data_IF_406007367766
#
_entry.id   IF_406007367766
#
_cell.length_a   1.000
_cell.length_b   1.000
_cell.length_c   1.000
_cell.angle_alpha   90.00
_cell.angle_beta   90.00
_cell.angle_gamma   90.00
#
_symmetry.space_group_name_H-M   'P 1'
#
loop_
_entity.id
_entity.type
_entity.pdbx_description
1 polymer ?
#
# COMPACT_ATOMS: atom_id res chain seq x y z
N UNK A 1 -45.07 8.32 -39.27
CA UNK A 1 -44.37 7.32 -38.63
C UNK A 1 -42.97 7.35 -38.27
N UNK A 2 -42.29 8.19 -39.62
CA UNK A 2 -40.50 8.44 -39.27
C UNK A 2 -40.32 9.60 -38.84
N UNK A 3 -41.02 10.40 -38.54
CA UNK A 3 -40.83 11.62 -37.17
C UNK A 3 -40.69 11.56 -36.39
N UNK A 4 -41.76 10.63 -35.79
CA UNK A 4 -41.79 10.88 -34.23
C UNK A 4 -40.39 9.56 -33.88
N UNK A 5 -40.04 8.82 -34.58
CA UNK A 5 -38.54 8.11 -34.41
C UNK A 5 -37.39 8.87 -34.55
N UNK A 6 -37.29 9.42 -34.91
CA UNK A 6 -36.20 10.68 -35.27
C UNK A 6 -36.32 11.39 -34.19
N UNK A 7 -36.95 12.15 -33.55
CA UNK A 7 -37.69 13.14 -32.38
C UNK A 7 -37.26 12.52 -30.90
N UNK A 8 -37.90 11.20 -31.51
CA UNK A 8 -37.54 10.16 -29.87
C UNK A 8 -36.45 9.96 -29.34
N UNK A 9 -35.26 9.48 -30.89
CA UNK A 9 -33.80 9.32 -31.21
C UNK A 9 -33.28 10.14 -30.97
N UNK A 10 -33.50 11.55 -31.31
CA UNK A 10 -32.53 12.71 -30.81
C UNK A 10 -32.95 13.37 -29.43
N UNK A 11 -34.30 13.05 -29.08
CA UNK A 11 -34.42 13.03 -27.01
C UNK A 11 -33.33 12.37 -26.30
N UNK A 12 -33.13 10.95 -26.91
CA UNK A 12 -32.63 9.59 -26.01
C UNK A 12 -31.15 10.28 -26.59
N UNK A 13 -30.49 10.63 -27.36
CA UNK A 13 -28.90 10.86 -27.42
C UNK A 13 -28.78 12.15 -27.07
N UNK A 14 -29.65 13.08 -26.60
CA UNK A 14 -29.18 14.63 -25.89
C UNK A 14 -29.22 14.37 -24.25
N UNK A 15 -30.09 13.32 -23.94
CA UNK A 15 -30.36 12.81 -22.56
C UNK A 15 -28.99 12.10 -22.59
N UNK A 16 -28.78 10.92 -23.47
CA UNK A 16 -27.27 10.57 -22.66
C UNK A 16 -26.17 11.13 -22.59
N UNK A 17 -25.94 12.31 -23.47
CA UNK A 17 -24.67 13.26 -24.06
C UNK A 17 -24.58 14.13 -22.55
N UNK A 18 -26.10 14.71 -22.27
CA UNK A 18 -26.42 15.32 -20.83
C UNK A 18 -25.42 14.45 -19.72
N UNK A 19 -25.84 13.04 -19.87
CA UNK A 19 -25.71 11.95 -18.33
C UNK A 19 -24.07 11.84 -18.47
N UNK A 20 -23.60 11.39 -19.50
CA UNK A 20 -21.97 11.15 -19.89
C UNK A 20 -21.15 12.66 -19.62
N UNK A 21 -21.45 13.97 -19.74
CA UNK A 21 -20.92 15.19 -19.69
C UNK A 21 -21.38 15.04 -17.51
N UNK A 22 -22.48 14.61 -16.99
CA UNK A 22 -22.38 14.72 -15.77
C UNK A 22 -22.08 13.88 -14.96
N UNK A 23 -21.17 12.58 -15.68
CA UNK A 23 -20.25 11.39 -14.94
C UNK A 23 -18.90 12.50 -15.25
N UNK A 24 -18.37 12.63 -16.22
CA UNK A 24 -16.97 13.59 -16.77
C UNK A 24 -16.78 14.36 -15.93
N UNK A 25 -17.64 15.75 -15.10
CA UNK A 25 -17.70 16.43 -14.43
C UNK A 25 -17.39 15.74 -12.97
N UNK A 26 -18.11 14.98 -12.67
CA UNK A 26 -17.43 13.73 -11.42
C UNK A 26 -16.25 13.29 -11.36
N UNK A 27 -15.77 12.89 -12.51
CA UNK A 27 -14.47 12.20 -12.74
C UNK A 27 -13.54 12.98 -12.78
N UNK A 28 -13.70 14.31 -13.28
CA UNK A 28 -12.83 15.30 -13.52
C UNK A 28 -11.94 15.46 -15.08
N UNK A 29 -12.73 14.73 -15.35
CA UNK A 29 -11.76 14.20 -17.09
C UNK A 29 -13.01 13.92 -17.95
N UNK A 30 -12.86 14.30 -18.96
CA UNK A 30 -13.59 14.35 -20.84
C UNK A 30 -13.10 12.91 -21.05
N UNK A 31 -13.77 12.44 -21.28
CA UNK A 31 -13.19 10.93 -22.02
C UNK A 31 -13.60 10.62 -23.48
N UNK A 32 -13.07 10.33 -24.51
CA UNK A 32 -13.39 10.20 -25.97
C UNK A 32 -14.77 8.94 -25.52
N UNK A 33 -15.81 9.48 -26.09
CA UNK A 33 -17.33 9.10 -26.21
C UNK A 33 -17.17 7.42 -26.11
N UNK A 34 -16.49 6.50 -26.90
CA UNK A 34 -16.84 5.74 -27.52
C UNK A 34 -16.11 4.12 -26.35
N UNK A 35 -15.15 5.01 -25.60
CA UNK A 35 -14.49 4.44 -24.66
C UNK A 35 -15.20 4.87 -23.35
N UNK A 36 -15.67 5.79 -23.10
CA UNK A 36 -16.90 6.18 -21.67
C UNK A 36 -18.04 5.14 -22.34
N UNK A 37 -18.61 5.07 -22.92
CA UNK A 37 -20.00 4.34 -24.02
C UNK A 37 -19.59 2.84 -23.19
N UNK A 38 -18.35 2.73 -23.85
CA UNK A 38 -17.97 0.55 -23.43
C UNK A 38 -17.53 0.99 -22.14
N UNK A 39 -17.19 1.37 -21.04
CA UNK A 39 -17.06 1.43 -19.76
C UNK A 39 -18.31 1.46 -18.92
N UNK A 40 -19.37 1.85 -19.20
CA UNK A 40 -20.56 1.83 -18.89
C UNK A 40 -21.23 0.70 -19.40
N UNK A 41 -20.98 -0.13 -20.23
CA UNK A 41 -21.61 -1.36 -20.91
C UNK A 41 -21.28 -2.36 -20.40
N UNK A 42 -22.34 -3.20 -19.51
CA UNK A 42 -22.27 -3.92 -19.04
C UNK A 42 -22.53 -5.09 -19.98
N UNK A 43 -22.28 -6.36 -19.59
CA UNK A 43 -22.76 -7.85 -20.82
C UNK A 43 -24.28 -7.99 -20.65
N UNK A 44 -25.42 -7.56 -19.07
CA UNK A 44 -26.40 -8.38 -19.87
C UNK A 44 -27.08 -7.05 -20.95
N UNK A 45 -26.28 -5.96 -21.25
CA UNK A 45 -26.97 -5.17 -22.13
C UNK A 45 -26.42 -5.31 -23.25
N UNK A 46 -25.10 -5.68 -23.54
CA UNK A 46 -24.50 -5.83 -24.41
C UNK A 46 -25.28 -7.29 -25.20
N UNK A 47 -25.59 -7.90 -24.36
CA UNK A 47 -26.51 -9.46 -24.72
C UNK A 47 -27.86 -8.96 -25.41
N UNK A 48 -28.77 -8.14 -24.95
CA UNK A 48 -29.85 -7.33 -25.55
C UNK A 48 -29.93 -6.69 -26.69
N UNK A 49 -28.51 -5.90 -27.14
CA UNK A 49 -28.45 -5.38 -28.21
C UNK A 49 -27.39 -5.45 -29.08
N UNK A 50 -27.37 -7.04 -29.17
CA UNK A 50 -27.33 -7.17 -30.37
C UNK A 50 -25.32 -7.48 -30.32
N UNK A 51 -25.07 -7.30 -29.11
CA UNK A 51 -23.74 -7.98 -28.82
C UNK A 51 -22.71 -7.47 -28.88
N UNK A 52 -22.88 -6.34 -28.39
CA UNK A 52 -22.42 -4.71 -28.34
C UNK A 52 -21.09 -5.35 -27.55
N UNK A 53 -19.48 -4.30 -27.49
CA UNK A 53 -18.83 -4.43 -27.42
C UNK A 53 -18.97 -4.33 -24.79
N UNK A 54 -18.53 -4.90 -24.46
CA UNK A 54 -18.50 -4.97 -23.01
C UNK A 54 -17.57 -4.30 -22.63
N UNK A 55 -17.50 -3.79 -21.03
CA UNK A 55 -16.59 -3.28 -20.56
C UNK A 55 -15.92 -3.95 -19.72
N UNK A 56 -15.30 -5.45 -19.63
CA UNK A 56 -15.09 -6.70 -19.20
C UNK A 56 -13.55 -6.19 -19.52
N UNK A 57 -13.27 -5.82 -20.76
CA UNK A 57 -11.71 -5.60 -21.22
C UNK A 57 -11.02 -4.11 -20.47
N UNK A 58 -11.98 -3.40 -20.60
CA UNK A 58 -11.98 -2.51 -19.99
C UNK A 58 -11.49 -2.56 -18.42
N UNK A 59 -12.26 -3.77 -17.60
CA UNK A 59 -11.98 -3.88 -16.35
C UNK A 59 -10.42 -4.53 -15.90
N UNK A 60 -10.49 -5.18 -16.33
CA UNK A 60 -9.53 -6.26 -16.66
C UNK A 60 -7.87 -5.16 -16.62
N UNK A 61 -8.09 -4.29 -17.61
CA UNK A 61 -6.68 -3.51 -17.91
C UNK A 61 -7.18 -2.25 -16.48
N UNK A 62 -8.19 -1.93 -16.26
CA UNK A 62 -8.80 -0.86 -15.01
C UNK A 62 -7.67 -1.26 -13.40
N UNK A 63 -8.52 -2.74 -13.20
CA UNK A 63 -7.86 -3.55 -12.02
C UNK A 63 -6.32 -3.51 -11.59
N UNK A 64 -5.77 -3.78 -13.24
CA UNK A 64 -4.07 -3.68 -13.14
C UNK A 64 -3.34 -2.37 -12.60
N UNK A 65 -4.01 -1.08 -13.16
CA UNK A 65 -3.93 0.12 -13.46
C UNK A 65 -4.28 0.78 -11.74
N UNK A 66 -5.45 0.43 -11.03
CA UNK A 66 -5.41 0.60 -10.03
C UNK A 66 -4.57 -0.28 -8.61
N UNK A 67 -4.53 -1.09 -9.03
CA UNK A 67 -3.81 -2.09 -8.48
C UNK A 67 -1.95 -2.04 -8.10
N UNK A 68 -1.94 -1.17 -9.37
CA UNK A 68 -0.14 -0.37 -9.47
C UNK A 68 -0.54 0.34 -8.45
N UNK A 69 -1.50 1.43 -9.01
CA UNK A 69 -1.50 2.86 -8.02
C UNK A 69 -1.60 2.61 -6.63
N UNK A 70 -2.49 2.08 -6.30
CA UNK A 70 -2.23 1.75 -4.55
C UNK A 70 -1.44 1.17 -4.04
N UNK A 71 -0.62 -0.03 -4.77
CA UNK A 71 0.63 -0.34 -4.35
C UNK A 71 1.84 0.59 -4.50
N UNK A 72 2.22 0.91 -4.73
CA UNK A 72 2.61 2.35 -5.28
C UNK A 72 2.97 3.35 -4.11
N UNK A 73 1.92 3.70 -3.68
CA UNK A 73 1.13 4.86 -2.50
C UNK A 73 1.64 3.96 -1.46
N UNK A 74 1.12 2.75 -1.03
CA UNK A 74 0.73 2.11 0.20
C UNK A 74 2.73 1.49 0.26
N UNK A 75 3.56 1.43 -0.74
CA UNK A 75 5.14 1.23 -0.29
C UNK A 75 5.58 2.16 -0.94
N UNK A 76 5.59 3.12 -0.92
CA UNK A 76 5.78 4.48 -0.96
C UNK A 76 5.48 5.43 0.76
N UNK A 77 4.00 5.80 1.02
CA UNK A 77 3.73 5.91 2.24
C UNK A 77 4.13 4.97 3.27
N UNK A 78 4.46 3.36 3.70
CA UNK A 78 4.49 2.75 4.96
C UNK A 78 6.33 2.07 3.99
N UNK A 79 7.09 2.48 4.38
CA UNK A 79 8.35 2.50 3.74
C UNK A 79 8.80 0.99 5.14
N UNK A 80 8.46 1.28 6.47
CA UNK A 80 8.85 0.51 7.08
C UNK A 80 8.36 -0.85 7.47
N UNK A 81 6.84 -0.98 6.50
CA UNK A 81 6.02 -2.47 6.58
C UNK A 81 6.51 -3.29 5.76
N UNK A 82 6.90 -4.49 6.19
CA UNK A 82 7.07 -5.79 5.37
C UNK A 82 5.78 -6.24 4.29
N UNK A 83 6.05 -6.97 3.23
CA UNK A 83 5.05 -6.96 2.14
C UNK A 83 4.07 -7.17 2.62
N UNK A 84 4.06 -8.62 3.39
CA UNK A 84 2.40 -9.35 3.68
C UNK A 84 1.65 -7.98 4.32
N UNK A 85 2.12 -7.14 5.21
CA UNK A 85 1.41 -6.07 5.93
C UNK A 85 0.90 -4.81 4.43
N UNK A 86 1.82 -4.84 3.88
CA UNK A 86 1.19 -3.82 2.56
C UNK A 86 0.61 -4.65 2.08
N UNK A 87 0.26 -6.01 1.39
CA UNK A 87 -0.60 -6.84 0.55
C UNK A 87 -1.78 -6.88 1.56
N UNK A 88 -1.83 -6.83 3.00
CA UNK A 88 -3.11 -6.70 3.88
C UNK A 88 -3.77 -5.29 3.63
N UNK A 89 -3.08 -4.31 3.67
CA UNK A 89 -3.50 -2.90 3.44
C UNK A 89 -3.94 -2.84 1.54
N UNK A 90 -3.60 -3.54 1.29
CA UNK A 90 -4.19 -2.99 -0.62
C UNK A 90 -5.39 -4.23 -0.12
N UNK A 91 -5.94 -5.14 0.38
CA UNK A 91 -6.65 -5.94 0.28
C UNK A 91 -7.79 -4.88 0.84
N UNK A 92 -7.85 -4.80 1.91
CA UNK A 92 -8.82 -3.61 2.74
C UNK A 92 -9.09 -2.92 1.47
N UNK A 93 -8.64 -1.99 1.11
CA UNK A 93 -8.84 -1.15 0.04
C UNK A 93 -9.08 -1.58 -1.36
N UNK A 94 -8.21 -2.13 -1.89
CA UNK A 94 -8.76 -2.65 -3.11
C UNK A 94 -9.57 -3.96 -3.33
N UNK A 95 -10.86 -4.09 -3.03
CA UNK A 95 -11.78 -5.32 -3.24
C UNK A 95 -13.38 -4.75 -3.54
N UNK A 96 -13.90 -6.01 -3.89
CA UNK A 96 -15.44 -5.44 -4.61
C UNK A 96 -16.23 -4.33 -3.81
N UNK A 97 -16.17 -4.61 -2.26
CA UNK A 97 -17.14 -3.97 -1.88
C UNK A 97 -16.60 -2.03 -1.55
N UNK A 98 -15.44 -1.96 -1.42
CA UNK A 98 -14.59 -0.84 -1.57
C UNK A 98 -14.59 -0.09 -2.78
N UNK A 99 -14.52 -0.68 -3.63
CA UNK A 99 -14.43 -0.27 -5.01
C UNK A 99 -16.27 0.01 -5.30
N UNK A 100 -17.19 -0.43 -4.64
CA UNK A 100 -18.31 -0.35 -4.81
C UNK A 100 -19.02 0.80 -4.00
N UNK A 101 -17.89 0.86 -2.99
CA UNK A 101 -18.90 2.04 -2.29
C UNK A 101 -18.12 3.41 -2.76
N UNK A 102 -16.86 3.59 -3.17
CA UNK A 102 -16.73 4.57 -4.49
C UNK A 102 -17.73 4.88 -5.73
N UNK A 103 -18.03 3.61 -6.11
CA UNK A 103 -18.92 3.79 -7.11
C UNK A 103 -19.99 4.66 -6.81
N UNK A 104 -20.63 4.27 -5.62
CA UNK A 104 -22.12 4.74 -5.39
C UNK A 104 -21.54 6.46 -5.06
N UNK A 105 -20.57 6.74 -4.22
CA UNK A 105 -20.13 8.34 -3.92
C UNK A 105 -20.10 8.85 -5.44
N UNK A 106 -19.73 8.08 -6.55
CA UNK A 106 -20.02 8.88 -7.98
C UNK A 106 -20.85 8.38 -8.59
N UNK A 107 -21.92 8.00 -7.72
CA UNK A 107 -23.61 7.45 -8.30
C UNK A 107 -23.51 6.82 -9.71
N UNK A 108 -22.40 6.33 -10.01
CA UNK A 108 -21.87 5.17 -11.09
C UNK A 108 -22.71 4.65 -11.50
N UNK A 109 -23.93 3.90 -10.70
CA UNK A 109 -25.07 3.15 -11.32
C UNK A 109 -26.12 3.68 -12.07
N UNK A 110 -26.40 5.19 -11.42
CA UNK A 110 -27.09 5.85 -12.46
C UNK A 110 -26.66 5.65 -14.28
N UNK A 111 -25.42 5.62 -14.58
CA UNK A 111 -25.01 5.67 -15.50
C UNK A 111 -24.84 4.28 -16.46
N UNK A 112 -24.59 3.18 -15.74
CA UNK A 112 -24.40 2.18 -16.23
C UNK A 112 -25.70 1.68 -17.14
N UNK A 113 -25.49 0.76 -18.28
CA UNK A 113 -26.16 0.36 -19.41
C UNK A 113 -26.48 -1.18 -18.99
N UNK A 114 -27.76 -1.62 -19.12
CA UNK A 114 -28.30 -2.90 -18.31
C UNK A 114 -28.80 -3.32 -18.52
N UNK A 115 -29.09 -4.52 -18.90
CA UNK A 115 -30.12 -5.66 -19.43
C UNK A 115 -31.15 -4.91 -18.44
N UNK A 116 -32.66 -5.59 -19.11
CA UNK A 116 -33.74 -5.45 -18.42
C UNK A 116 -34.04 -6.52 -17.06
N UNK A 117 -33.48 -7.78 -17.30
CA UNK A 117 -33.27 -8.92 -16.37
C UNK A 117 -32.40 -8.11 -14.55
N UNK A 118 -31.02 -7.88 -15.37
CA UNK A 118 -30.33 -7.54 -14.49
C UNK A 118 -30.71 -5.99 -13.75
N UNK A 119 -31.37 -5.06 -14.62
CA UNK A 119 -31.89 -3.72 -14.22
C UNK A 119 -33.01 -3.93 -12.88
N UNK A 120 -33.92 -4.81 -13.23
CA UNK A 120 -35.32 -5.81 -12.32
C UNK A 120 -34.76 -6.13 -11.26
N UNK A 121 -33.48 -6.45 -10.91
CA UNK A 121 -32.82 -7.31 -10.04
C UNK A 121 -31.79 -6.30 -8.84
N UNK A 122 -31.63 -5.06 -9.42
CA UNK A 122 -31.16 -4.14 -8.37
C UNK A 122 -29.52 -4.21 -9.25
N UNK A 123 -29.56 -4.44 -10.47
CA UNK A 123 -28.16 -4.48 -11.11
C UNK A 123 -27.42 -2.75 -10.53
N UNK A 124 -28.11 -1.76 -10.66
CA UNK A 124 -27.79 -0.36 -10.41
C UNK A 124 -27.00 -0.60 -9.15
N UNK A 125 -26.85 -0.91 -7.67
CA UNK A 125 -26.45 -0.83 -6.78
C UNK A 125 -25.78 -2.06 -6.37
N UNK A 126 -25.80 -3.23 -7.15
CA UNK A 126 -24.88 -4.99 -6.97
C UNK A 126 -23.11 -4.39 -6.95
N UNK A 127 -22.98 -4.70 -5.98
CA UNK A 127 -21.55 -4.52 -5.47
C UNK A 127 -20.33 -4.81 -6.65
N UNK A 128 -20.40 -6.02 -7.31
CA UNK A 128 -19.59 -6.18 -8.12
C UNK A 128 -20.20 -5.21 -9.27
N UNK A 129 -20.79 -5.18 -10.00
CA UNK A 129 -21.34 -4.82 -11.08
C UNK A 129 -20.73 -3.28 -11.09
N UNK A 130 -20.67 -2.07 -9.57
CA UNK A 130 -20.02 -1.38 -9.41
C UNK A 130 -18.65 -0.96 -9.63
N UNK A 131 -18.30 -2.11 -9.14
CA UNK A 131 -17.15 -2.28 -8.48
C UNK A 131 -16.05 -2.73 -10.17
N UNK A 132 -16.97 -3.71 -11.01
CA UNK A 132 -16.17 -3.90 -12.51
C UNK A 132 -16.16 -2.41 -13.23
N UNK A 133 -17.11 -1.96 -12.91
CA UNK A 133 -17.92 -0.74 -14.14
C UNK A 133 -16.66 0.53 -13.61
N UNK A 134 -16.33 0.74 -12.52
CA UNK A 134 -15.20 1.70 -11.41
C UNK A 134 -13.49 0.90 -12.17
N UNK A 135 -13.28 0.31 -12.35
CA UNK A 135 -11.93 -0.77 -12.74
C UNK A 135 -12.39 -0.12 -14.54
N UNK A 136 -13.43 -0.52 -15.01
CA UNK A 136 -13.93 -0.67 -16.46
C UNK A 136 -13.32 1.27 -16.81
N UNK A 137 -13.81 2.23 -16.44
CA UNK A 137 -13.40 3.51 -15.87
C UNK A 137 -12.32 4.31 -15.77
N UNK A 138 -11.72 3.52 -15.07
CA UNK A 138 -10.05 3.54 -14.70
C UNK A 138 -9.13 3.13 -16.03
N UNK A 139 -9.75 1.79 -16.48
CA UNK A 139 -9.14 1.77 -17.48
C UNK A 139 -9.62 2.27 -18.63
N UNK A 140 -10.66 3.19 -19.07
CA UNK A 140 -10.61 4.00 -19.82
C UNK A 140 -9.80 5.28 -19.68
N UNK A 141 -9.99 5.51 -18.48
CA UNK A 141 -8.73 6.90 -18.54
C UNK A 141 -7.55 6.50 -18.67
N UNK A 142 -7.16 5.56 -18.25
CA UNK A 142 -5.45 5.21 -18.67
C UNK A 142 -5.32 5.11 -20.37
N UNK A 143 -6.63 4.50 -21.40
CA UNK A 143 -6.23 4.50 -22.41
C UNK A 143 -6.76 6.04 -23.25
N UNK A 144 -7.50 6.75 -23.21
CA UNK A 144 -7.57 7.76 -23.45
C UNK A 144 -6.81 8.88 -22.93
N UNK A 145 -5.78 9.21 -22.08
CA UNK A 145 -5.24 9.64 -21.09
C UNK A 145 -3.82 9.21 -20.64
N UNK A 146 -3.50 8.33 -20.33
CA UNK A 146 -2.60 7.62 -20.00
C UNK A 146 -2.12 7.62 -18.05
N UNK A 147 -1.34 7.20 -17.82
CA UNK A 147 -1.49 6.61 -16.65
C UNK A 147 -1.55 7.39 -15.39
N UNK A 148 -0.79 8.79 -15.79
CA UNK A 148 -0.73 10.20 -14.76
C UNK A 148 -2.20 10.68 -14.67
N UNK A 149 -3.00 10.72 -15.87
CA UNK A 149 -4.49 10.78 -15.33
C UNK A 149 -5.06 9.84 -14.39
N UNK A 150 -4.87 8.78 -15.25
CA UNK A 150 -5.50 7.66 -13.98
C UNK A 150 -4.69 7.60 -12.63
N UNK A 151 -3.74 8.24 -12.22
CA UNK A 151 -3.11 7.71 -11.13
C UNK A 151 -3.63 8.54 -10.10
N UNK A 152 -3.86 10.01 -11.13
CA UNK A 152 -4.47 11.23 -10.46
C UNK A 152 -5.90 10.79 -9.98
N UNK A 153 -6.74 10.47 -10.66
CA UNK A 153 -8.26 9.87 -10.95
C UNK A 153 -8.16 8.21 -9.12
N UNK A 154 -7.47 7.93 -9.34
CA UNK A 154 -7.26 6.87 -8.22
C UNK A 154 -7.02 7.22 -7.08
N UNK A 155 -5.67 8.28 -6.87
CA UNK A 155 -5.70 8.76 -5.65
C UNK A 155 -6.53 9.58 -5.23
N UNK A 156 -7.24 10.39 -6.24
CA UNK A 156 -8.41 11.18 -5.32
C UNK A 156 -9.76 10.83 -4.85
N UNK A 157 -9.46 9.39 -5.50
CA UNK A 157 -10.94 8.50 -5.08
C UNK A 157 -10.73 7.13 -3.95
N UNK A 158 -9.05 7.04 -3.80
CA UNK A 158 -8.80 6.11 -2.63
C UNK A 158 -8.22 6.68 -1.92
N UNK A 159 -7.22 7.84 -2.02
CA UNK A 159 -6.37 7.82 -0.78
C UNK A 159 -7.12 8.31 0.22
N UNK A 160 -8.45 8.49 1.00
CA UNK A 160 -9.18 8.74 1.62
C UNK A 160 -9.35 7.06 2.61
N UNK A 161 -9.25 6.35 1.66
CA UNK A 161 -9.76 4.77 2.47
C UNK A 161 -8.37 4.01 3.23
N UNK A 162 -7.42 5.00 2.00
CA UNK A 162 -6.24 4.24 1.73
C UNK A 162 -5.40 4.79 3.48
N UNK A 163 -5.95 5.84 3.88
CA UNK A 163 -5.75 6.72 5.07
C UNK A 163 -6.68 6.16 5.82
N UNK A 164 -7.73 5.94 6.06
CA UNK A 164 -9.10 5.37 7.09
C UNK A 164 -8.39 3.84 7.39
N UNK A 165 -7.76 3.13 6.07
CA UNK A 165 -7.65 1.88 6.90
C UNK A 165 -6.66 1.45 7.39
N UNK A 166 -5.05 2.70 7.08
CA UNK A 166 -4.19 2.59 7.64
C UNK A 166 -4.34 3.03 8.99
N UNK A 167 -5.29 4.22 9.62
CA UNK A 167 -5.29 4.67 10.60
C UNK A 167 -6.31 3.41 11.64
N UNK A 168 -6.99 2.77 10.99
CA UNK A 168 -7.24 1.85 11.71
C UNK A 168 -6.92 0.24 11.71
N UNK A 169 -5.56 0.14 11.14
CA UNK A 169 -5.11 -0.93 11.34
C UNK A 169 -5.90 -1.97 10.92
N UNK A 170 -6.69 -1.32 9.71
CA UNK A 170 -7.56 -2.23 8.74
C UNK A 170 -6.71 -3.57 7.97
N UNK A 171 -6.88 -4.89 8.21
CA UNK A 171 -6.70 -5.85 8.49
C UNK A 171 -5.13 -6.10 8.53
N UNK A 172 -4.25 -5.39 9.54
CA UNK A 172 -2.90 -5.27 10.21
C UNK A 172 -3.70 -6.30 11.36
N UNK A 173 -2.68 -7.64 11.62
CA UNK A 173 -2.36 -8.23 12.97
C UNK A 173 -1.33 -7.35 13.56
N UNK A 174 -0.90 -6.50 14.09
CA UNK A 174 -0.04 -6.16 14.84
C UNK A 174 0.73 -7.21 15.79
N UNK A 175 -0.33 -7.87 16.40
CA UNK A 175 0.25 -8.29 17.91
C UNK A 175 0.79 -10.15 17.22
N UNK A 176 0.37 -10.47 15.84
CA UNK A 176 1.10 -11.66 15.33
C UNK A 176 2.46 -11.06 14.48
N UNK A 177 2.13 -9.97 14.03
CA UNK A 177 3.68 -9.10 13.02
C UNK A 177 4.66 -9.09 14.51
N UNK A 178 4.25 -8.94 15.66
CA UNK A 178 5.10 -8.31 16.69
C UNK A 178 5.72 -9.66 17.15
N UNK A 179 4.73 -10.85 17.26
CA UNK A 179 5.31 -11.85 17.77
C UNK A 179 6.04 -12.31 16.43
N UNK A 180 6.21 -12.28 15.25
CA UNK A 180 6.90 -12.68 14.35
C UNK A 180 8.38 -12.17 14.77
N UNK A 181 8.32 -10.70 14.67
CA UNK A 181 9.51 -9.82 14.49
C UNK A 181 10.37 -10.20 16.14
N UNK A 182 10.12 -10.32 17.20
CA UNK A 182 10.47 -10.70 18.36
C UNK A 182 10.84 -12.14 18.50
N UNK A 183 10.13 -13.13 17.28
CA UNK A 183 10.85 -13.93 17.69
C UNK A 183 12.23 -14.00 16.47
N UNK A 184 11.89 -13.16 15.31
CA UNK A 184 13.31 -12.94 14.40
C UNK A 184 14.68 -12.88 15.63
N UNK A 185 13.74 -11.71 16.32
CA UNK A 185 15.03 -10.69 17.28
C UNK A 185 15.46 -11.67 18.40
N UNK A 186 14.87 -12.87 18.56
CA UNK A 186 15.26 -13.77 19.66
C UNK A 186 15.32 -13.06 21.00
N UNK A 187 13.95 -12.34 20.93
CA UNK A 187 13.12 -11.32 22.34
C UNK A 187 12.05 -12.15 23.21
N UNK A 188 11.74 -13.01 22.90
CA UNK A 188 10.90 -14.14 23.19
C UNK A 188 9.46 -13.45 23.36
N UNK A 189 8.40 -13.73 23.66
CA UNK A 189 6.61 -13.87 23.42
C UNK A 189 6.38 -12.52 23.91
N UNK A 190 5.79 -11.72 23.22
CA UNK A 190 4.69 -10.73 23.51
C UNK A 190 3.62 -11.03 24.50
N UNK A 191 3.84 -9.64 26.00
CA UNK A 191 2.77 -10.20 26.50
C UNK A 191 2.13 -8.46 26.74
N UNK A 192 0.48 -8.46 27.03
CA UNK A 192 -0.29 -7.51 27.03
C UNK A 192 -0.94 -6.84 28.72
N UNK A 193 -0.18 -6.44 28.96
CA UNK A 193 -1.19 -5.43 30.25
C UNK A 193 -2.13 -4.43 29.73
N UNK A 194 -3.17 -4.99 29.89
CA UNK A 194 -4.41 -3.92 29.82
C UNK A 194 -5.07 -3.24 31.11
N UNK A 195 -5.06 -2.09 30.77
CA UNK A 195 -6.02 -1.03 32.09
C UNK A 195 -6.89 -0.52 31.97
N UNK A 196 -7.59 -0.33 32.24
CA UNK A 196 -9.58 0.26 31.90
C UNK A 196 -9.39 1.71 32.94
N UNK A 197 -9.88 2.27 32.44
CA UNK A 197 -10.10 3.89 33.06
C UNK A 197 -11.46 4.48 32.70
N UNK A 198 -12.19 5.10 33.21
CA UNK A 198 -13.65 6.06 32.52
C UNK A 198 -14.92 5.04 33.37
N UNK A 199 -16.08 5.53 33.06
CA UNK A 199 -17.49 4.79 33.25
C UNK A 199 -17.80 4.23 32.23
N UNK A 200 -18.57 3.35 32.68
CA UNK A 200 -19.15 1.58 31.74
C UNK A 200 -19.49 2.26 30.19
N UNK A 201 -19.91 3.43 29.66
CA UNK A 201 -20.42 3.70 29.01
C UNK A 201 -19.58 4.51 28.24
N UNK A 202 -18.24 4.88 28.62
CA UNK A 202 -16.80 5.63 27.94
C UNK A 202 -15.53 5.33 28.81
N UNK A 203 -15.63 3.68 28.64
CA UNK A 203 -14.31 2.54 28.86
C UNK A 203 -13.52 3.44 27.98
N UNK A 204 -12.17 3.67 28.69
CA UNK A 204 -10.87 3.90 27.75
C UNK A 204 -9.87 2.67 28.48
N UNK A 205 -9.62 1.74 27.10
CA UNK A 205 -8.55 0.79 27.77
C UNK A 205 -7.33 1.21 27.14
N UNK A 206 -5.83 0.93 27.58
CA UNK A 206 -4.77 1.27 27.96
C UNK A 206 -4.07 -0.33 28.12
N UNK A 207 -3.33 -0.11 26.61
CA UNK A 207 -2.42 -1.64 26.46
C UNK A 207 -1.10 -1.18 27.06
N UNK A 208 -0.09 -1.77 27.54
CA UNK A 208 1.26 -2.53 27.31
C UNK A 208 1.85 -3.10 26.51
N UNK A 209 2.28 -3.18 25.49
CA UNK A 209 3.38 -4.49 24.96
C UNK A 209 4.34 -5.00 25.71
N UNK A 210 4.93 -5.52 26.70
CA UNK A 210 6.13 -6.54 26.81
C UNK A 210 6.52 -7.34 26.24
N UNK A 211 7.80 -7.35 26.40
CA UNK A 211 8.96 -8.54 25.73
C UNK A 211 9.97 -8.55 26.79
N UNK A 212 10.40 -10.41 27.04
CA UNK A 212 11.30 -10.22 28.16
C UNK A 212 11.22 -9.60 29.14
N UNK A 213 10.03 -9.07 29.61
CA UNK A 213 10.14 -7.97 30.69
C UNK A 213 10.01 -6.93 30.87
N UNK A 214 10.48 -6.21 29.66
CA UNK A 214 10.68 -4.74 29.44
C UNK A 214 9.33 -4.60 28.25
N UNK A 215 9.41 -2.87 28.46
CA UNK A 215 7.80 -2.20 27.70
C UNK A 215 8.41 -1.62 26.65
N UNK A 216 8.30 -1.94 25.75
CA UNK A 216 8.15 -1.61 24.10
C UNK A 216 7.51 -0.86 23.38
N UNK A 217 6.00 -0.77 24.01
CA UNK A 217 4.96 0.13 23.73
C UNK A 217 3.64 0.31 23.98
N UNK A 218 2.79 1.29 24.43
CA UNK A 218 1.83 1.48 24.57
C UNK A 218 0.55 1.70 23.68
N UNK A 219 -0.63 1.38 23.78
CA UNK A 219 -1.26 1.67 23.06
C UNK A 219 -2.86 2.07 23.92
N UNK A 220 -3.81 2.95 23.33
CA UNK A 220 -5.35 3.33 23.85
C UNK A 220 -6.11 2.76 23.10
N UNK A 221 -7.45 2.60 23.72
CA UNK A 221 -8.54 1.75 22.48
C UNK A 221 -10.06 2.37 23.16
N UNK A 222 -11.04 2.16 22.46
CA UNK A 222 -12.43 1.86 22.77
C UNK A 222 -12.63 0.75 23.46
N UNK A 223 -11.80 -0.71 22.83
CA UNK A 223 -12.11 -1.97 23.16
C UNK A 223 -10.44 -2.63 23.76
N UNK A 224 -10.21 -3.41 24.40
CA UNK A 224 -9.09 -4.03 24.89
C UNK A 224 -8.37 -4.55 23.93
N UNK A 225 -8.97 -4.96 22.57
CA UNK A 225 -8.09 -5.39 21.18
C UNK A 225 -8.00 -4.05 20.42
N UNK A 226 -8.60 -3.12 20.35
CA UNK A 226 -7.95 -1.80 19.96
C UNK A 226 -6.72 -1.40 20.32
N UNK A 227 -6.96 -1.14 21.93
CA UNK A 227 -5.32 -1.39 22.85
C UNK A 227 -4.25 -1.87 22.42
N UNK A 228 -4.65 -3.31 22.44
CA UNK A 228 -3.71 -4.25 22.04
C UNK A 228 -2.91 -3.82 20.93
N UNK A 229 -3.40 -3.59 20.13
CA UNK A 229 -3.01 -3.94 18.67
C UNK A 229 -2.42 -2.67 18.27
N UNK A 230 -2.80 -1.56 18.78
CA UNK A 230 -1.93 -0.18 19.36
C UNK A 230 -0.54 -0.23 19.88
N UNK A 231 -0.71 -0.97 20.86
CA UNK A 231 0.83 -1.18 21.86
C UNK A 231 1.30 -2.57 21.20
N UNK A 232 0.96 -3.12 20.13
CA UNK A 232 1.82 -3.84 19.61
C UNK A 232 2.13 -3.32 18.29
N UNK A 233 1.88 -2.52 17.92
CA UNK A 233 2.45 -1.20 16.32
C UNK A 233 3.15 -0.18 16.90
N UNK A 234 2.93 0.20 18.41
CA UNK A 234 4.08 0.95 19.10
C UNK A 234 5.38 -0.10 19.54
N UNK A 235 5.37 -0.89 19.72
CA UNK A 235 6.11 -1.72 19.94
C UNK A 235 6.80 -2.65 18.80
N UNK A 236 6.10 -2.54 17.80
CA UNK A 236 6.92 -3.18 16.73
C UNK A 236 7.50 -1.79 15.89
N UNK A 237 7.32 -0.94 15.66
CA UNK A 237 7.98 0.05 15.04
C UNK A 237 9.31 0.38 16.28
N UNK A 238 9.16 0.03 17.52
CA UNK A 238 10.27 0.84 17.73
C UNK A 238 11.35 -0.59 18.32
N UNK A 239 11.12 -1.62 18.10
CA UNK A 239 12.02 -2.42 17.83
C UNK A 239 12.81 -2.63 16.44
N UNK A 240 11.62 -2.46 15.61
CA UNK A 240 12.21 -2.69 14.19
C UNK A 240 13.15 -1.63 13.78
N UNK A 241 13.73 -0.18 14.30
CA UNK A 241 13.95 1.10 14.31
C UNK A 241 15.03 0.43 15.22
N UNK A 242 15.42 -0.23 15.97
CA UNK A 242 16.35 -0.26 16.86
C UNK A 242 17.24 -1.41 15.90
N UNK A 243 16.55 -2.44 15.26
CA UNK A 243 17.17 -3.50 14.80
C UNK A 243 17.95 -3.07 13.52
N UNK A 244 17.47 -1.92 12.58
CA UNK A 244 17.90 -1.74 11.37
C UNK A 244 19.20 -0.27 12.16
N UNK A 245 19.00 0.45 12.90
CA UNK A 245 20.03 1.37 13.50
C UNK A 245 21.28 0.33 14.09
N UNK A 246 21.06 -0.61 14.66
CA UNK A 246 22.37 -1.82 14.97
C UNK A 246 22.70 -2.04 13.54
N UNK A 247 22.34 -2.53 12.81
CA UNK A 247 22.64 -2.82 11.37
C UNK A 247 23.42 -1.70 10.82
N UNK A 248 22.98 -0.58 10.29
CA UNK A 248 23.56 0.37 9.91
C UNK A 248 25.04 0.99 10.84
N UNK A 249 24.81 0.63 12.28
CA UNK A 249 26.35 1.20 13.03
C UNK A 249 27.02 -0.26 12.94
N UNK A 250 26.57 -1.51 12.44
CA UNK A 250 27.79 -2.49 12.01
C UNK A 250 28.37 -2.04 10.84
N UNK A 251 27.66 -2.03 9.66
CA UNK A 251 27.73 -1.99 8.24
C UNK A 251 29.08 -0.17 8.46
N UNK A 252 28.93 1.09 9.03
CA UNK A 252 29.70 1.91 9.45
C UNK A 252 31.04 1.48 9.73
N UNK A 253 31.14 0.60 11.14
CA UNK A 253 32.09 0.37 11.59
C UNK A 253 32.92 -0.88 10.94
N UNK A 254 32.32 -1.24 9.96
CA UNK A 254 33.07 -2.36 9.49
C UNK A 254 33.06 -1.24 7.70
N UNK A 255 32.86 -0.43 7.35
CA UNK A 255 33.32 0.45 6.04
C UNK A 255 34.36 1.73 7.01
N UNK A 256 34.99 1.59 8.48
CA UNK A 256 35.45 2.74 9.10
C UNK A 256 37.10 2.28 7.87
N UNK A 257 38.57 2.95 7.56
CA UNK A 257 39.56 2.43 7.65
C UNK A 257 40.34 1.95 8.77
N UNK A 258 40.80 0.90 8.57
CA UNK A 258 41.61 0.26 9.63
C UNK A 258 42.83 1.52 10.71
N UNK A 259 42.66 1.88 11.70
CA UNK A 259 43.35 2.65 12.49
C UNK A 259 44.57 2.32 12.44
N UNK A 260 45.48 3.42 11.84
CA UNK A 260 46.90 3.12 11.90
C UNK A 260 47.27 3.06 13.30
N UNK A 261 47.71 1.57 13.96
CA UNK A 261 48.35 1.78 15.35
C UNK A 261 49.40 2.73 14.85
N UNK A 262 50.11 3.21 15.24
CA UNK A 262 51.64 4.29 15.52
C UNK A 262 52.53 2.95 15.57
N UNK A 263 53.62 3.17 14.94
CA UNK A 263 54.76 2.11 15.32
C UNK A 263 55.27 2.64 16.55
N UNK A 264 55.74 1.45 17.46
CA UNK A 264 56.19 1.97 18.72
C UNK A 264 57.84 2.52 18.46
N UNK A 265 57.74 3.37 19.31
CA UNK A 265 59.31 4.95 19.07
C UNK A 265 60.47 3.89 19.45
N UNK A 266 61.33 3.47 18.55
CA UNK A 266 62.66 2.66 18.85
C UNK A 266 63.32 3.37 19.85
N UNK A 267 63.67 2.79 20.57
CA UNK A 267 64.65 3.07 21.75
C UNK A 267 66.33 3.24 21.13
N UNK A 268 66.60 4.21 20.98
CA UNK A 268 68.09 4.76 20.83
C UNK A 268 68.86 4.39 21.43
N UNK A 269 69.69 3.06 20.77
CA UNK A 269 71.32 2.90 21.48
C UNK A 269 71.81 3.49 20.94
N UNK A 270 73.11 4.10 21.85
CA UNK A 270 74.29 4.96 20.63
C UNK A 270 75.17 3.55 20.91
N UNK A 271 75.68 4.18 19.29
CA UNK A 271 77.19 3.22 19.22
C UNK A 271 78.38 4.11 19.43
N UNK A 272 78.92 3.32 20.32
CA UNK A 272 80.57 3.40 20.74
C UNK A 272 81.46 2.42 19.61
N UNK A 273 82.41 3.51 19.64
CA UNK A 273 83.23 2.78 18.56
C UNK A 273 84.32 2.08 19.52
N UNK A 274 84.95 1.01 18.58
CA UNK A 274 86.43 0.41 18.91
C UNK A 274 86.68 -0.99 18.05
N UNK A 275 87.82 -0.34 16.97
CA UNK A 275 88.81 -1.12 16.55
C UNK A 275 88.80 -2.23 15.49
N UNK A 276 88.96 -2.04 14.28
CA UNK A 276 89.75 -3.44 13.52
C UNK A 276 90.91 -4.29 14.03
N UNK A 277 91.42 -4.82 13.67
CA UNK A 277 91.88 -5.65 12.70
C UNK A 277 91.91 -6.64 11.95
N UNK A 278 91.86 -6.99 10.53
CA UNK A 278 92.06 -8.18 9.87
C UNK A 278 93.63 -8.53 10.42
N UNK A 279 94.15 -9.71 9.22
CA UNK A 279 93.49 -10.90 8.82
C UNK A 279 93.82 -12.28 9.04
N UNK A 280 93.25 -13.18 7.61
CA UNK A 280 93.96 -14.01 7.50
C UNK A 280 93.48 -15.50 7.74
N UNK A 281 92.89 -16.19 6.80
CA UNK A 281 93.12 -17.01 5.58
C UNK A 281 92.96 -18.70 6.37
N UNK A 282 92.94 -18.98 5.23
CA UNK A 282 92.77 -21.04 4.71
C UNK A 282 91.48 -21.48 4.94
N UNK A 283 90.77 -22.26 3.99
CA UNK A 283 91.36 -22.89 3.13
C UNK A 283 90.43 -24.40 3.89
N UNK A 284 89.42 -24.85 2.81
CA UNK A 284 89.85 -26.92 3.00
C UNK A 284 88.87 -27.42 3.87
N UNK A 285 87.85 -27.94 2.98
CA UNK A 285 87.83 -29.53 2.58
C UNK A 285 86.88 -30.02 3.88
N UNK A 286 85.36 -30.43 3.30
CA UNK A 286 85.06 -31.68 3.04
C UNK A 286 83.59 -31.86 2.83
#
# INVERSE_FOLDING_TARGET
>A
MSELSNAEKQADSNNAASSHTLLEGRLGYQLESALLVRALTHRSYAYENGGLPTNERLEFLGDSVLGLVVTDTLYTTHPDLPEGQLAKLRAAVVNSRALAEVGRGLELGSFIRLGRGEEGTGGRDKASILADTLEAVIGAVYLDQGLDAASELVHRLFDPLIEKSSNLGAGLDWKTSLQELTAAEGLGVPEYLVTETGPDHEKTFTAAARVGGVSYGTGTGRSKKEAEQQAAESAWRGIRTAADERIAAVAAAAAAPPVEVPAPAGTGAEAEDGGAPTPADTARDA
#
